data_IF_882054920422
#
_entry.id   IF_882054920422
#
_cell.length_a   1.000
_cell.length_b   1.000
_cell.length_c   1.000
_cell.angle_alpha   90.00
_cell.angle_beta   90.00
_cell.angle_gamma   90.00
#
_symmetry.space_group_name_H-M   'P 1'
#
loop_
_entity.id
_entity.type
_entity.pdbx_description
1 polymer ?
#
# COMPACT_ATOMS: atom_id res chain seq x y z
N UNK A 1 -8.63 6.95 14.83
CA UNK A 1 -8.39 8.04 15.21
C UNK A 1 -7.10 8.14 15.36
N UNK A 2 -6.09 8.52 14.10
CA UNK A 2 -4.19 8.09 14.36
C UNK A 2 -3.63 9.66 14.63
N UNK A 3 -4.35 10.58 14.90
CA UNK A 3 -3.86 11.87 15.40
C UNK A 3 -3.75 12.21 17.11
N UNK A 4 -4.54 11.20 17.37
CA UNK A 4 -4.94 11.17 19.38
C UNK A 4 -3.24 10.03 19.40
N UNK A 5 -2.82 9.18 18.46
CA UNK A 5 -1.49 7.79 18.75
C UNK A 5 -0.45 9.01 18.44
N UNK A 6 -0.52 9.71 17.56
CA UNK A 6 0.82 10.48 17.22
C UNK A 6 1.11 11.71 18.13
N UNK A 7 -0.16 12.44 18.65
CA UNK A 7 0.22 13.11 19.66
C UNK A 7 0.95 12.77 20.70
N UNK A 8 0.44 10.94 21.06
CA UNK A 8 0.80 10.34 22.89
C UNK A 8 2.28 10.29 22.15
N UNK A 9 2.67 9.74 21.17
CA UNK A 9 4.15 9.81 20.63
C UNK A 9 4.63 10.54 20.83
N UNK A 10 4.38 12.06 20.29
CA UNK A 10 5.16 12.95 20.45
C UNK A 10 5.19 13.48 22.11
N UNK A 11 4.17 13.61 22.72
CA UNK A 11 4.76 14.10 24.35
C UNK A 11 5.19 12.71 24.78
N UNK A 12 5.30 11.60 24.83
CA UNK A 12 5.87 10.77 25.21
C UNK A 12 7.65 11.03 25.11
N UNK A 13 7.92 11.10 23.43
CA UNK A 13 9.10 11.69 23.06
C UNK A 13 10.13 12.79 23.74
N UNK A 14 8.88 13.69 23.69
CA UNK A 14 9.46 15.13 24.30
C UNK A 14 10.07 14.68 26.02
N UNK A 15 9.09 13.96 26.46
CA UNK A 15 9.17 13.91 28.02
C UNK A 15 10.68 12.98 28.36
N UNK A 16 11.24 12.30 27.14
CA UNK A 16 12.30 11.41 27.29
C UNK A 16 13.47 12.11 27.39
N UNK A 17 12.94 12.67 25.81
CA UNK A 17 14.61 14.10 25.39
C UNK A 17 14.65 14.88 26.33
N UNK A 18 13.95 15.20 27.29
CA UNK A 18 14.26 16.09 28.47
C UNK A 18 14.22 16.18 29.52
N UNK A 19 14.84 14.55 29.45
CA UNK A 19 15.41 13.73 30.98
C UNK A 19 16.76 13.37 30.80
N UNK A 20 17.35 13.34 29.36
CA UNK A 20 18.67 12.83 29.54
C UNK A 20 19.68 13.90 30.20
N UNK A 21 20.46 13.25 30.56
CA UNK A 21 21.29 14.19 31.61
C UNK A 21 22.69 13.20 30.43
N UNK A 22 23.26 13.93 29.97
CA UNK A 22 24.88 13.85 28.82
C UNK A 22 25.77 13.62 30.05
N UNK A 23 25.96 14.11 30.99
CA UNK A 23 26.69 14.25 31.89
C UNK A 23 27.23 12.37 32.47
N UNK A 24 26.02 11.90 32.32
CA UNK A 24 25.68 10.71 33.09
C UNK A 24 25.78 9.04 32.16
N UNK A 25 26.54 9.70 30.82
CA UNK A 25 26.33 8.95 29.84
C UNK A 25 27.01 7.98 29.79
N UNK A 26 28.59 7.82 30.75
CA UNK A 26 29.22 6.87 30.83
C UNK A 26 28.59 6.03 31.89
N UNK A 27 27.49 6.61 32.71
CA UNK A 27 26.66 4.88 33.19
C UNK A 27 26.02 3.88 32.89
N UNK A 28 25.94 3.21 33.74
CA UNK A 28 24.91 2.21 32.74
C UNK A 28 23.20 2.71 32.04
N UNK A 29 22.91 3.82 33.24
CA UNK A 29 21.26 4.13 33.55
C UNK A 29 21.47 5.12 32.40
N UNK A 30 22.82 6.36 32.05
CA UNK A 30 22.87 7.13 31.03
C UNK A 30 22.93 6.67 29.61
N UNK A 31 23.81 5.05 29.75
CA UNK A 31 23.52 5.17 28.44
C UNK A 31 22.47 4.34 28.30
N UNK A 32 21.83 3.39 28.96
CA UNK A 32 20.19 3.06 28.41
C UNK A 32 19.16 4.04 28.27
N UNK A 33 19.34 5.34 28.91
CA UNK A 33 18.43 6.52 29.04
C UNK A 33 18.41 6.89 27.46
N UNK A 34 19.87 7.24 26.98
CA UNK A 34 20.33 7.72 25.69
C UNK A 34 20.08 6.95 24.73
N UNK A 35 20.03 5.09 24.79
CA UNK A 35 19.32 4.27 23.97
C UNK A 35 17.60 4.36 23.55
N UNK A 36 17.00 4.31 24.88
CA UNK A 36 15.85 4.81 24.58
C UNK A 36 15.40 6.08 23.75
N UNK A 37 15.56 7.56 24.33
CA UNK A 37 15.71 8.62 23.58
C UNK A 37 15.87 8.31 22.08
N UNK A 38 17.59 7.62 21.54
CA UNK A 38 17.51 7.59 20.15
C UNK A 38 16.28 6.35 19.31
N UNK A 39 16.07 5.48 20.20
CA UNK A 39 14.94 4.80 19.54
C UNK A 39 13.56 5.25 20.02
N UNK A 40 13.06 5.85 20.32
CA UNK A 40 12.31 6.78 20.50
C UNK A 40 11.64 7.92 19.53
N UNK A 41 13.09 8.36 18.45
CA UNK A 41 13.56 9.84 17.87
C UNK A 41 13.75 9.07 16.66
N UNK A 42 13.98 7.70 16.80
CA UNK A 42 13.73 6.63 15.16
C UNK A 42 12.22 6.60 14.83
N UNK A 43 11.65 6.22 15.88
CA UNK A 43 10.15 5.93 16.02
C UNK A 43 9.23 7.16 15.55
N UNK A 44 9.45 8.25 16.12
CA UNK A 44 8.48 9.15 15.52
C UNK A 44 9.27 9.70 14.37
N UNK A 45 10.20 9.66 13.84
CA UNK A 45 10.86 9.82 12.71
C UNK A 45 10.17 8.62 11.01
N UNK A 46 10.05 7.77 11.65
CA UNK A 46 9.79 6.36 11.18
C UNK A 46 7.85 7.28 10.72
N UNK A 47 6.88 7.11 11.94
CA UNK A 47 5.60 7.81 12.11
C UNK A 47 5.46 8.69 11.10
N UNK A 48 6.69 9.84 11.03
CA UNK A 48 6.11 10.95 10.19
C UNK A 48 6.11 10.86 9.03
N UNK A 49 7.25 9.73 8.57
CA UNK A 49 7.55 9.62 7.12
C UNK A 49 6.62 8.58 6.48
N UNK A 50 6.17 7.87 7.16
CA UNK A 50 4.63 6.94 7.16
C UNK A 50 3.37 7.75 6.95
N UNK A 51 3.44 9.01 7.51
CA UNK A 51 2.34 9.87 7.65
C UNK A 51 2.30 10.61 6.17
N UNK A 52 3.65 11.21 6.11
CA UNK A 52 4.05 12.45 5.19
C UNK A 52 3.67 11.18 3.55
N UNK A 53 3.95 9.86 3.91
CA UNK A 53 4.12 8.81 2.63
C UNK A 53 2.96 7.90 2.68
N UNK A 54 1.74 8.52 3.36
CA UNK A 54 0.68 7.72 3.63
C UNK A 54 0.00 7.78 2.03
N UNK A 55 0.19 6.62 1.12
CA UNK A 55 -0.17 6.46 -0.23
C UNK A 55 -1.66 6.54 0.04
N UNK A 56 -2.29 7.16 -0.62
CA UNK A 56 -4.45 7.12 -0.47
C UNK A 56 -4.18 5.74 -0.81
N UNK A 57 -5.01 5.15 0.28
CA UNK A 57 -4.86 4.00 -0.18
C UNK A 57 -5.27 3.21 -1.00
N UNK A 58 -4.34 2.39 -2.12
CA UNK A 58 -5.15 2.60 -3.65
C UNK A 58 -5.81 0.81 -3.64
N UNK A 59 -6.67 1.42 -3.19
CA UNK A 59 -7.56 1.58 -5.13
C UNK A 59 -6.84 0.94 -6.16
N UNK A 60 -6.05 0.39 -6.54
CA UNK A 60 -5.70 0.23 -7.53
C UNK A 60 -6.50 0.63 -8.84
N UNK A 61 -5.90 1.46 -9.53
CA UNK A 61 -6.35 2.48 -10.83
C UNK A 61 -7.50 1.54 -11.54
N UNK A 62 -8.71 1.62 -11.35
CA UNK A 62 -9.58 1.33 -11.83
C UNK A 62 -9.01 0.80 -13.47
N UNK A 63 -8.54 -0.68 -13.18
CA UNK A 63 -8.41 -0.73 -14.86
C UNK A 63 -8.71 0.01 -16.15
N UNK A 64 -8.23 0.55 -16.93
CA UNK A 64 -9.10 1.18 -17.89
C UNK A 64 -9.71 0.43 -19.26
N UNK A 65 -10.37 -0.68 -18.58
CA UNK A 65 -11.24 -1.76 -19.54
C UNK A 65 -12.54 -2.14 -18.93
N UNK A 66 -12.87 -1.24 -17.26
CA UNK A 66 -14.01 -2.05 -16.87
C UNK A 66 -15.17 -1.09 -16.70
N UNK A 67 -15.64 0.16 -17.62
CA UNK A 67 -16.58 0.63 -17.39
C UNK A 67 -17.73 0.20 -18.82
N UNK A 68 -17.40 -1.19 -19.15
CA UNK A 68 -19.09 -1.48 -20.24
C UNK A 68 -19.93 -2.17 -19.26
N UNK A 69 -20.65 -1.00 -19.08
CA UNK A 69 -21.72 -1.07 -18.24
C UNK A 69 -22.92 -2.30 -19.45
N UNK A 70 -22.97 -3.03 -18.58
CA UNK A 70 -24.22 -4.76 -18.85
C UNK A 70 -24.89 -4.04 -19.97
N UNK A 71 -26.02 -3.14 -19.95
CA UNK A 71 -26.30 -2.30 -21.30
C UNK A 71 -25.51 -1.79 -22.34
N UNK A 72 -24.28 -1.97 -22.45
CA UNK A 72 -23.61 -1.90 -23.44
C UNK A 72 -23.60 -2.75 -24.28
N UNK A 73 -24.14 -2.47 -25.43
CA UNK A 73 -24.12 -3.32 -27.07
C UNK A 73 -22.54 -3.42 -27.37
N UNK A 74 -22.42 -4.22 -26.72
CA UNK A 74 -21.03 -4.16 -27.82
C UNK A 74 -21.33 -4.80 -29.33
N UNK A 75 -20.65 -3.83 -30.28
CA UNK A 75 -20.64 -4.34 -31.35
C UNK A 75 -19.88 -5.65 -32.11
N UNK A 76 -20.50 -6.72 -30.95
CA UNK A 76 -19.42 -8.06 -31.99
C UNK A 76 -19.51 -8.03 -33.18
N UNK A 77 -18.43 -8.20 -33.70
CA UNK A 77 -18.38 -8.87 -35.27
C UNK A 77 -18.75 -9.96 -35.70
N UNK A 78 -20.37 -10.23 -35.91
CA UNK A 78 -20.66 -11.32 -36.30
C UNK A 78 -19.70 -12.76 -37.04
N UNK A 79 -19.42 -13.11 -36.46
CA UNK A 79 -18.62 -14.23 -36.60
C UNK A 79 -18.51 -15.07 -37.79
N UNK A 80 -19.81 -15.15 -38.34
CA UNK A 80 -20.16 -15.17 -39.81
C UNK A 80 -20.57 -14.42 -40.67
N UNK A 81 -20.15 -13.15 -39.99
CA UNK A 81 -20.41 -12.02 -41.33
C UNK A 81 -19.92 -12.29 -42.59
N UNK A 82 -19.92 -12.01 -43.36
CA UNK A 82 -19.58 -12.66 -44.70
C UNK A 82 -18.87 -10.75 -45.03
N UNK A 83 -17.17 -11.78 -45.26
CA UNK A 83 -16.01 -11.00 -45.43
C UNK A 83 -15.09 -11.09 -45.45
N UNK A 84 -14.77 -12.52 -44.61
CA UNK A 84 -13.80 -13.02 -44.61
C UNK A 84 -13.53 -14.75 -44.51
N UNK A 85 -13.07 -15.11 -44.93
CA UNK A 85 -12.94 -16.46 -44.90
C UNK A 85 -11.67 -16.95 -43.74
N UNK A 86 -12.52 -17.46 -42.63
CA UNK A 86 -11.20 -17.95 -41.52
C UNK A 86 -11.04 -19.56 -42.26
N UNK A 87 -10.14 -19.76 -42.12
CA UNK A 87 -9.61 -20.86 -42.51
C UNK A 87 -10.08 -21.77 -41.41
N UNK A 88 -11.14 -22.77 -41.32
CA UNK A 88 -11.88 -23.90 -40.28
C UNK A 88 -10.72 -25.01 -40.24
N UNK A 89 -10.18 -24.48 -38.78
CA UNK A 89 -9.44 -25.74 -38.12
C UNK A 89 -10.11 -27.13 -38.20
N UNK A 90 -9.27 -28.05 -38.65
CA UNK A 90 -10.11 -29.52 -39.04
C UNK A 90 -11.18 -29.67 -37.71
N UNK A 91 -12.34 -29.80 -38.23
CA UNK A 91 -13.28 -30.48 -37.35
C UNK A 91 -13.16 -32.12 -37.15
N UNK A 92 -12.16 -32.46 -36.04
CA UNK A 92 -12.18 -33.63 -35.31
C UNK A 92 -13.63 -33.86 -35.12
N UNK A 93 -14.23 -34.35 -36.23
CA UNK A 93 -15.75 -35.31 -35.95
C UNK A 93 -15.47 -36.02 -34.34
N UNK A 94 -16.07 -35.69 -33.64
CA UNK A 94 -16.44 -36.41 -32.38
C UNK A 94 -17.27 -37.40 -32.91
N UNK A 95 -16.44 -38.78 -32.77
CA UNK A 95 -16.80 -39.89 -33.16
C UNK A 95 -18.51 -40.51 -32.44
N UNK A 96 -19.19 -40.68 -32.76
CA UNK A 96 -20.55 -40.94 -31.61
C UNK A 96 -20.38 -42.81 -31.63
N UNK A 97 -19.89 -43.34 -30.54
CA UNK A 97 -19.91 -44.34 -30.23
C UNK A 97 -20.62 -44.77 -29.04
#
# INVERSE_FOLDING_TARGET
MPHLSALHLLLSFFGVAGGVDLSAVDSVTGALALAVALMSATLVLLSVVAVAHAAPGGASPPHPRRAIDASVLLAQSDPDAPGHPRPRAPQSAASAA
#
